data_IF_871837428085
#
_entry.id   IF_871837428085
#
_cell.length_a   1.000
_cell.length_b   1.000
_cell.length_c   1.000
_cell.angle_alpha   90.00
_cell.angle_beta   90.00
_cell.angle_gamma   90.00
#
_symmetry.space_group_name_H-M   'P 1'
#
loop_
_entity.id
_entity.type
_entity.pdbx_description
1 polymer ?
#
# COMPACT_ATOMS: atom_id res chain seq x y z
N UNK A 1 0.81 14.59 -26.35
CA UNK A 1 1.79 14.65 -25.17
C UNK A 1 1.14 15.27 -23.91
N UNK A 2 0.38 14.64 -22.72
CA UNK A 2 -0.06 15.50 -21.94
C UNK A 2 0.45 15.34 -20.41
N UNK A 3 0.60 16.53 -20.20
CA UNK A 3 1.70 16.74 -19.08
C UNK A 3 1.12 16.23 -17.97
N UNK A 4 1.42 15.68 -16.84
CA UNK A 4 1.32 15.11 -15.55
C UNK A 4 1.80 15.85 -14.71
N UNK A 5 1.16 16.97 -13.45
CA UNK A 5 1.66 17.69 -12.77
C UNK A 5 2.22 16.43 -12.24
N UNK A 6 3.32 17.21 -10.83
CA UNK A 6 4.15 16.83 -9.78
C UNK A 6 3.15 16.48 -8.80
N UNK A 7 3.12 15.93 -8.02
CA UNK A 7 1.68 15.73 -6.63
C UNK A 7 1.83 16.80 -5.76
N UNK A 8 3.25 17.31 -5.78
CA UNK A 8 3.27 18.61 -4.74
C UNK A 8 2.57 19.97 -5.79
N UNK A 9 2.57 20.09 -6.97
CA UNK A 9 2.26 21.02 -7.75
C UNK A 9 0.74 21.07 -7.37
N UNK A 10 0.21 19.56 -7.96
CA UNK A 10 -1.06 19.54 -7.78
C UNK A 10 -1.65 19.99 -6.64
N UNK A 11 -1.42 19.67 -5.16
CA UNK A 11 -1.52 19.95 -3.63
C UNK A 11 -1.20 21.48 -3.31
N UNK A 12 -0.25 22.30 -3.81
CA UNK A 12 -0.29 23.41 -3.56
C UNK A 12 -1.57 24.33 -4.40
N UNK A 13 -1.22 23.92 -5.41
CA UNK A 13 -2.16 24.80 -6.56
C UNK A 13 -3.76 24.61 -5.74
N UNK A 14 -4.43 23.42 -5.48
CA UNK A 14 -5.83 22.98 -5.08
C UNK A 14 -5.58 24.13 -3.19
N UNK A 15 -4.64 23.72 -2.82
CA UNK A 15 -5.04 24.83 -1.42
C UNK A 15 -5.10 26.22 -1.86
N UNK A 16 -4.11 26.82 -2.74
CA UNK A 16 -4.83 28.17 -3.41
C UNK A 16 -6.37 28.41 -4.05
N UNK A 17 -6.61 27.41 -4.27
CA UNK A 17 -7.95 27.20 -5.07
C UNK A 17 -9.50 27.03 -4.04
N UNK A 18 -8.45 26.59 -2.78
CA UNK A 18 -9.57 26.11 -1.54
C UNK A 18 -9.97 24.46 -1.97
N UNK A 19 -10.12 24.36 -2.78
CA UNK A 19 -9.98 22.51 -2.67
C UNK A 19 -9.64 21.35 -2.37
N UNK A 20 -10.36 21.00 -1.32
CA UNK A 20 -10.30 19.94 -0.43
C UNK A 20 -10.29 18.80 -0.66
N UNK A 21 -10.74 18.84 -2.07
CA UNK A 21 -11.00 16.88 -2.46
C UNK A 21 -9.73 15.92 -1.87
N UNK A 22 -8.69 16.33 -2.48
CA UNK A 22 -7.61 15.44 -2.05
C UNK A 22 -6.41 15.81 -1.14
N UNK A 23 -7.37 16.08 0.24
CA UNK A 23 -6.86 16.54 1.31
C UNK A 23 -7.35 15.46 2.25
N UNK A 24 -6.72 14.30 3.16
CA UNK A 24 -7.69 13.73 4.14
C UNK A 24 -8.21 15.04 5.50
N UNK A 25 -9.74 14.55 5.70
CA UNK A 25 -10.09 15.38 6.54
C UNK A 25 -9.96 14.72 7.66
N UNK A 26 -10.06 15.73 8.96
CA UNK A 26 -9.82 15.34 10.09
C UNK A 26 -10.11 13.97 11.09
N UNK A 27 -11.53 14.29 10.63
CA UNK A 27 -12.22 12.96 10.89
C UNK A 27 -11.90 11.38 10.34
N UNK A 28 -11.62 11.31 8.90
CA UNK A 28 -11.06 10.51 8.63
C UNK A 28 -9.52 10.05 8.69
N UNK A 29 -8.87 10.73 9.33
CA UNK A 29 -7.75 10.74 9.71
C UNK A 29 -8.11 9.87 11.47
N UNK A 30 -8.84 10.35 11.85
CA UNK A 30 -9.25 9.55 13.30
C UNK A 30 -9.58 8.50 13.23
N UNK A 31 -10.65 7.71 12.41
CA UNK A 31 -10.64 6.81 12.06
C UNK A 31 -10.16 5.57 11.26
N UNK A 32 -8.86 6.47 10.69
CA UNK A 32 -7.13 5.17 9.98
C UNK A 32 -6.80 5.04 11.32
N UNK A 33 -6.53 6.01 12.21
CA UNK A 33 -6.13 5.62 13.85
C UNK A 33 -6.56 4.51 14.80
N UNK A 34 -7.99 4.93 14.55
CA UNK A 34 -8.85 3.75 15.76
C UNK A 34 -8.73 2.40 14.92
N UNK A 35 -8.22 2.12 13.56
CA UNK A 35 -7.75 1.07 12.93
C UNK A 35 -6.68 0.78 13.07
N UNK A 36 -5.83 1.36 13.11
CA UNK A 36 -4.30 1.26 12.91
C UNK A 36 -3.74 0.76 14.64
N UNK A 37 -4.67 1.57 15.30
CA UNK A 37 -3.92 1.70 17.11
C UNK A 37 -3.93 -0.02 17.42
N UNK A 38 -4.90 -0.70 17.11
CA UNK A 38 -4.98 -1.83 17.94
C UNK A 38 -3.85 -3.19 17.18
N UNK A 39 -2.93 -2.69 15.93
CA UNK A 39 -2.45 -3.63 14.95
C UNK A 39 -0.97 -2.91 15.93
N UNK A 40 -0.44 -2.20 15.97
CA UNK A 40 0.62 -1.27 16.60
C UNK A 40 0.70 -1.96 17.88
N UNK A 41 -0.11 -2.18 19.13
CA UNK A 41 -0.01 -2.55 20.15
C UNK A 41 0.52 -4.15 20.43
N UNK A 42 -0.41 -4.95 19.34
CA UNK A 42 -0.31 -6.01 18.77
C UNK A 42 1.79 -6.18 19.08
N UNK A 43 2.04 -5.23 17.96
CA UNK A 43 3.01 -5.45 17.61
C UNK A 43 4.29 -4.67 18.89
N UNK A 44 4.02 -3.96 19.74
CA UNK A 44 4.79 -3.66 21.08
C UNK A 44 4.60 -5.22 22.10
N UNK A 45 3.64 -5.58 22.31
CA UNK A 45 3.81 -7.18 22.62
C UNK A 45 4.66 -7.76 22.30
N UNK A 46 5.07 -8.35 21.28
CA UNK A 46 5.52 -9.15 20.30
C UNK A 46 4.69 -10.36 20.06
N UNK A 47 3.69 -10.29 20.36
CA UNK A 47 2.37 -11.29 20.11
C UNK A 47 2.16 -11.47 18.63
N UNK A 48 2.80 -11.17 17.63
CA UNK A 48 2.69 -11.33 15.98
C UNK A 48 3.99 -11.41 15.61
N UNK A 49 4.44 -12.90 14.95
CA UNK A 49 5.72 -13.09 14.34
C UNK A 49 5.66 -11.77 12.88
N UNK A 50 7.17 -11.47 12.90
CA UNK A 50 7.73 -10.92 11.63
C UNK A 50 7.98 -11.72 10.73
N UNK A 51 7.86 -12.48 9.70
CA UNK A 51 8.07 -12.97 8.39
C UNK A 51 9.03 -12.56 7.57
N UNK A 52 10.31 -13.11 7.21
CA UNK A 52 11.21 -11.92 6.51
C UNK A 52 10.48 -12.65 4.98
N UNK A 53 11.38 -12.13 3.85
CA UNK A 53 10.58 -12.28 2.25
C UNK A 53 12.49 -11.81 1.91
N UNK A 54 13.04 -12.20 0.61
CA UNK A 54 14.28 -12.01 -0.20
C UNK A 54 13.45 -10.31 -0.77
N UNK A 55 14.50 -9.60 -0.64
CA UNK A 55 14.44 -8.21 -1.63
C UNK A 55 14.26 -9.00 -3.41
N UNK A 56 13.97 -7.72 -3.99
CA UNK A 56 13.02 -7.87 -5.01
C UNK A 56 11.91 -9.29 -5.30
N UNK A 57 11.41 -9.69 -4.07
CA UNK A 57 10.21 -10.59 -4.19
C UNK A 57 9.19 -9.81 -3.59
N UNK A 58 7.81 -10.23 -4.15
CA UNK A 58 6.32 -9.66 -3.70
C UNK A 58 6.26 -9.70 -2.35
N UNK A 59 7.17 -10.05 -1.43
CA UNK A 59 6.70 -10.04 -0.02
C UNK A 59 6.53 -11.76 0.53
N UNK A 60 6.44 -12.53 2.02
CA UNK A 60 5.96 -13.66 2.55
C UNK A 60 5.31 -14.47 1.89
N UNK A 61 5.22 -15.60 1.90
CA UNK A 61 3.80 -16.50 1.44
C UNK A 61 2.63 -15.84 2.40
N UNK A 62 3.01 -16.31 3.52
CA UNK A 62 1.72 -15.78 4.76
C UNK A 62 0.98 -14.36 4.34
N UNK A 63 1.66 -13.51 3.31
CA UNK A 63 0.93 -12.62 2.19
C UNK A 63 -0.20 -13.12 1.38
N UNK A 64 0.52 -14.11 0.72
CA UNK A 64 -0.16 -14.51 -0.37
C UNK A 64 -1.72 -15.71 0.72
N UNK A 65 -1.38 -16.17 1.42
CA UNK A 65 -2.34 -17.06 2.21
C UNK A 65 -3.67 -16.18 2.89
N UNK A 66 -2.96 -14.80 2.81
CA UNK A 66 -4.29 -13.82 3.71
C UNK A 66 -5.08 -13.47 2.14
N UNK A 67 -5.18 -13.55 1.34
CA UNK A 67 -6.19 -13.61 -0.06
C UNK A 67 -6.46 -15.14 -0.24
N UNK A 68 -7.38 -14.90 0.22
CA UNK A 68 -7.92 -17.24 0.10
C UNK A 68 -8.94 -16.87 -0.85
N UNK A 69 -9.36 -18.16 -1.55
CA UNK A 69 -10.55 -18.16 -2.83
C UNK A 69 -9.70 -18.58 -4.02
N UNK A 70 -10.76 -19.44 -4.63
CA UNK A 70 -10.10 -21.00 -5.88
C UNK A 70 -9.84 -19.70 -7.09
N UNK A 71 -10.05 -18.54 -7.22
CA UNK A 71 -9.77 -17.13 -8.35
C UNK A 71 -9.47 -15.97 -7.51
N UNK A 72 -8.81 -15.89 -6.12
CA UNK A 72 -8.40 -14.81 -5.87
C UNK A 72 -6.92 -14.72 -5.64
N UNK A 73 -5.98 -14.48 -6.47
CA UNK A 73 -4.70 -13.73 -6.38
C UNK A 73 -4.65 -12.33 -6.08
N UNK A 74 -3.50 -11.80 -5.55
CA UNK A 74 -2.97 -10.93 -5.95
C UNK A 74 -2.67 -10.71 -7.02
N UNK A 75 -3.00 -9.51 -8.25
CA UNK A 75 -2.75 -8.80 -9.39
C UNK A 75 -0.94 -8.87 -9.19
N UNK A 76 -0.69 -9.33 -10.31
CA UNK A 76 0.43 -9.92 -10.42
C UNK A 76 0.66 -8.88 -11.75
N UNK A 77 1.61 -7.07 -11.70
CA UNK A 77 1.63 -6.83 -12.53
C UNK A 77 2.97 -6.70 -13.41
N UNK A 78 3.86 -7.22 -13.17
CA UNK A 78 5.17 -7.98 -13.83
C UNK A 78 5.02 -9.11 -14.82
N UNK A 79 3.59 -9.82 -14.82
CA UNK A 79 3.59 -10.94 -15.20
C UNK A 79 4.11 -10.97 -16.96
N UNK A 80 4.09 -9.45 -17.39
CA UNK A 80 4.15 -9.35 -18.92
C UNK A 80 5.93 -8.49 -18.83
N UNK A 81 6.73 -8.49 -17.99
CA UNK A 81 8.26 -7.96 -17.62
C UNK A 81 8.99 -9.13 -17.43
N UNK A 82 8.49 -10.08 -16.72
CA UNK A 82 10.18 -11.17 -16.37
C UNK A 82 9.34 -12.61 -16.71
N UNK A 83 9.76 -13.82 -17.19
CA UNK A 83 9.43 -14.77 -17.30
C UNK A 83 9.69 -15.57 -15.85
N UNK A 84 9.65 -15.65 -15.14
CA UNK A 84 10.36 -16.04 -14.04
C UNK A 84 9.71 -15.96 -12.86
N UNK A 85 8.43 -15.35 -12.82
CA UNK A 85 7.32 -15.81 -11.79
C UNK A 85 7.86 -15.01 -10.18
N UNK A 86 8.92 -14.69 -9.98
CA UNK A 86 9.39 -14.88 -8.45
C UNK A 86 9.66 -13.19 -8.50
N UNK A 87 10.60 -12.95 -9.35
CA UNK A 87 11.20 -11.55 -9.06
C UNK A 87 10.32 -10.29 -9.74
N UNK A 88 10.26 -8.77 -9.40
CA UNK A 88 10.11 -8.19 -10.28
C UNK A 88 11.27 -7.28 -9.86
N UNK A 89 12.14 -7.17 -11.29
CA UNK A 89 12.86 -6.24 -11.30
C UNK A 89 12.64 -4.77 -11.69
N UNK A 90 12.49 -3.84 -11.00
CA UNK A 90 12.31 -2.73 -11.38
C UNK A 90 13.04 -1.66 -12.46
#
# INVERSE_FOLDING_TARGET
NVYVPDAYERLIRDCMQGDATLYARGDSTEAAWEFIDPILKAWENNDIPVYGYPAGTWGPENADNLIDGDQMTWRYPCSNLTDDGNYCEL
#
